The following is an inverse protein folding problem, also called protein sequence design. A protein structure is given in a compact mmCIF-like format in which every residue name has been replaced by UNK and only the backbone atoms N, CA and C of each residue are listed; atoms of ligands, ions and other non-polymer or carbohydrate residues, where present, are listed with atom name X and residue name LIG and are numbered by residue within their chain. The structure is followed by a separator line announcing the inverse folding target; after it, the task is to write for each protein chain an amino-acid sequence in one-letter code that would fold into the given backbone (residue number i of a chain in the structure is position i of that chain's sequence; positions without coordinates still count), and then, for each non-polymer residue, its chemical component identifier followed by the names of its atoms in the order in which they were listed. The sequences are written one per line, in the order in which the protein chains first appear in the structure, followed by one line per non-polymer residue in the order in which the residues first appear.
data_IF_443724805835
#
_entry.id   IF_443724805835
#
_cell.length_a   1.000
_cell.length_b   1.000
_cell.length_c   1.000
_cell.angle_alpha   90.00
_cell.angle_beta   90.00
_cell.angle_gamma   90.00
#
_symmetry.space_group_name_H-M   'P 1'
#
loop_
_entity.id
_entity.type
_entity.pdbx_description
1 polymer ?
#
# COMPACT_ATOMS: atom_id res chain seq x y z
N UNK A 1 6.00 -0.30 16.57
CA UNK A 1 4.76 -1.16 17.48
C UNK A 1 3.69 -1.22 16.57
N UNK A 2 3.18 -0.07 15.45
CA UNK A 2 2.03 -0.21 14.34
C UNK A 2 2.33 -0.79 12.72
N UNK A 3 3.89 -0.86 12.66
CA UNK A 3 4.03 -2.07 11.54
C UNK A 3 4.04 -3.81 11.84
N UNK A 4 3.81 -3.94 13.18
CA UNK A 4 4.18 -5.35 13.72
C UNK A 4 2.95 -6.13 12.93
N UNK A 5 1.87 -5.30 13.13
CA UNK A 5 0.56 -5.91 13.04
C UNK A 5 0.20 -6.18 11.76
N UNK A 6 0.55 -5.39 10.44
CA UNK A 6 0.46 -5.86 8.99
C UNK A 6 1.50 -6.99 8.70
N UNK A 7 2.57 -7.29 8.78
CA UNK A 7 3.46 -8.08 9.05
C UNK A 7 2.99 -9.04 10.17
N UNK A 8 2.45 -9.00 11.08
CA UNK A 8 1.19 -10.18 11.77
C UNK A 8 0.60 -10.98 11.68
N UNK A 9 -0.31 -9.86 10.66
CA UNK A 9 -1.36 -10.70 9.69
C UNK A 9 -1.10 -11.58 8.79
N UNK A 10 -0.19 -10.59 8.07
CA UNK A 10 0.54 -11.72 6.70
C UNK A 10 1.32 -12.81 7.17
N UNK A 11 1.94 -12.71 8.17
CA UNK A 11 2.79 -13.74 8.87
C UNK A 11 1.81 -14.91 9.45
N UNK A 12 0.23 -14.14 10.38
CA UNK A 12 -0.58 -15.21 11.02
C UNK A 12 -1.57 -15.60 10.09
N UNK A 13 -1.84 -14.96 8.79
CA UNK A 13 -2.30 -16.05 7.84
C UNK A 13 -1.36 -17.02 7.03
N UNK A 14 -0.01 -16.96 7.03
CA UNK A 14 1.17 -17.55 6.41
C UNK A 14 0.96 -19.21 7.49
N UNK A 15 1.02 -18.51 9.34
CA UNK A 15 1.28 -19.61 10.05
C UNK A 15 0.31 -19.93 10.40
N UNK A 16 -1.44 -19.53 10.21
CA UNK A 16 -2.43 -19.82 10.12
C UNK A 16 -2.99 -21.77 9.02
N UNK A 17 -2.04 -20.86 7.35
CA UNK A 17 -1.90 -22.13 6.59
C UNK A 17 -0.98 -22.71 6.84
N UNK A 18 0.35 -22.70 7.39
CA UNK A 18 1.43 -23.37 7.79
C UNK A 18 0.45 -24.72 8.65
N UNK A 19 0.07 -24.20 9.96
CA UNK A 19 -0.92 -24.67 11.26
C UNK A 19 -1.83 -25.77 10.14
N UNK A 20 -2.63 -24.88 9.83
CA UNK A 20 -3.65 -26.16 8.83
C UNK A 20 -2.87 -27.20 8.06
N UNK A 21 -2.06 -26.87 7.26
CA UNK A 21 -1.47 -27.72 6.64
C UNK A 21 -0.77 -28.88 7.52
N UNK A 22 -0.24 -28.39 8.62
CA UNK A 22 0.51 -29.39 9.51
C UNK A 22 -0.66 -30.09 10.27
N UNK A 23 -1.63 -29.71 10.75
CA UNK A 23 -2.88 -30.25 11.11
C UNK A 23 -3.77 -31.39 10.19
N UNK A 24 -3.73 -31.10 9.28
CA UNK A 24 -4.28 -31.83 7.78
C UNK A 24 -3.20 -32.91 7.79
N UNK A 25 -1.91 -32.73 7.93
CA UNK A 25 -0.76 -33.70 7.93
C UNK A 25 -0.74 -34.77 9.31
N UNK A 26 -1.35 -34.27 10.32
CA UNK A 26 -1.34 -34.84 11.50
C UNK A 26 -3.02 -35.76 11.50
N UNK A 27 -3.88 -35.36 10.47
CA UNK A 27 -4.89 -36.13 10.90
C UNK A 27 -5.42 -36.92 9.86
N UNK A 28 -4.38 -36.78 8.76
CA UNK A 28 -4.06 -38.23 7.75
C UNK A 28 -2.96 -38.79 8.50
N UNK A 29 -2.08 -38.57 9.15
CA UNK A 29 -1.40 -39.52 10.27
C UNK A 29 -2.24 -40.31 11.10
N UNK A 30 -3.26 -39.39 11.71
CA UNK A 30 -3.80 -40.19 12.76
C UNK A 30 -4.91 -41.08 12.17
N UNK A 31 -5.20 -40.81 11.08
CA UNK A 31 -6.32 -41.83 10.47
C UNK A 31 -5.49 -43.06 10.34
N UNK A 32 -4.32 -43.50 10.71
CA UNK A 32 -4.09 -45.05 10.72
C UNK A 32 -3.63 -44.89 11.86
N UNK A 33 -4.13 -44.89 13.01
CA UNK A 33 -4.55 -45.64 14.28
C UNK A 33 -5.46 -44.39 15.43
N UNK A 34 -6.85 -44.59 14.67
CA UNK A 34 -7.80 -44.56 15.44
C UNK A 34 -8.20 -46.27 16.34
N UNK A 35 -7.62 -45.99 17.75
CA UNK A 35 -8.55 -47.18 19.16
C UNK A 35 -7.98 -46.96 20.04
N UNK A 36 -8.11 -45.67 20.54
CA UNK A 36 -8.59 -45.93 22.36
C UNK A 36 -9.17 -44.64 22.73
N UNK A 37 -10.16 -44.89 23.69
CA UNK A 37 -10.88 -43.75 24.73
C UNK A 37 -10.02 -43.53 25.86
N UNK A 38 -10.16 -42.21 26.22
CA UNK A 38 -10.29 -41.72 27.88
C UNK A 38 -10.34 -40.26 27.61
N UNK A 39 -11.19 -39.95 28.32
CA UNK A 39 -11.35 -38.22 29.17
C UNK A 39 -9.81 -37.75 29.72
N UNK A 40 -9.49 -36.71 29.73
CA UNK A 40 -8.73 -35.48 30.55
C UNK A 40 -9.32 -34.52 30.32
N UNK A 41 -9.99 -33.55 31.42
CA UNK A 41 -10.61 -32.56 31.49
C UNK A 41 -9.45 -31.91 32.49
N UNK A 42 -9.12 -30.34 31.96
CA UNK A 42 -8.12 -29.83 33.10
C UNK A 42 -6.76 -29.37 32.58
N UNK A 43 -6.29 -28.87 31.95
CA UNK A 43 -5.00 -27.67 32.64
C UNK A 43 -5.22 -26.24 31.69
N UNK A 44 -5.23 -25.20 31.79
CA UNK A 44 -4.53 -24.21 31.45
C UNK A 44 -4.52 -23.30 32.27
N UNK A 45 -3.44 -22.63 32.87
CA UNK A 45 -3.74 -21.48 33.83
C UNK A 45 -3.62 -19.94 32.75
N UNK A 46 -4.68 -19.09 32.80
CA UNK A 46 -5.23 -17.52 32.57
C UNK A 46 -3.57 -17.05 32.75
N UNK A 47 -3.58 -16.48 30.93
CA UNK A 47 -2.51 -15.40 31.07
C UNK A 47 -3.54 -14.64 30.33
N UNK A 48 -3.29 -13.75 31.27
CA UNK A 48 -4.10 -12.07 30.91
C UNK A 48 -3.04 -11.72 29.97
N UNK A 49 -3.86 -11.63 28.54
CA UNK A 49 -3.28 -10.99 26.91
C UNK A 49 -3.65 -9.30 27.56
N UNK A 50 -2.38 -8.55 27.01
CA UNK A 50 -2.23 -6.83 26.78
C UNK A 50 -2.66 -6.90 25.95
N UNK A 51 -3.77 -6.06 25.42
CA UNK A 51 -4.46 -5.64 24.30
C UNK A 51 -3.20 -5.06 23.75
N UNK A 52 -2.46 -4.99 22.69
CA UNK A 52 -1.72 -3.87 21.82
C UNK A 52 -2.80 -3.69 21.01
N UNK A 53 -3.56 -2.21 21.48
CA UNK A 53 -4.38 -1.35 20.12
C UNK A 53 -3.77 -0.89 19.26
N UNK A 54 -3.88 -1.61 17.98
CA UNK A 54 -2.92 -0.63 17.09
C UNK A 54 -4.06 -1.43 15.99
N UNK A 55 -5.15 -0.42 15.02
CA UNK A 55 -5.46 -0.58 14.23
C UNK A 55 -5.20 -0.42 13.22
N UNK A 56 -4.93 -1.60 12.34
CA UNK A 56 -4.12 -1.65 10.78
C UNK A 56 -5.15 -1.77 9.78
N UNK A 57 -5.80 -1.03 8.85
CA UNK A 57 -6.84 -1.10 7.98
C UNK A 57 -6.58 -2.05 6.99
N UNK A 58 -7.38 -2.53 5.95
CA UNK A 58 -6.88 -3.52 4.53
C UNK A 58 -6.53 -3.12 4.01
N UNK A 59 -6.66 -1.38 3.95
CA UNK A 59 -5.63 -0.79 2.71
C UNK A 59 -4.41 -0.42 2.95
N UNK A 60 -3.98 -1.15 4.04
CA UNK A 60 -2.44 -1.44 4.41
C UNK A 60 -1.94 -0.43 5.57
N UNK A 61 -2.38 0.52 6.00
CA UNK A 61 -2.71 1.70 6.82
C UNK A 61 -2.15 1.32 8.59
N UNK A 62 -1.87 2.05 9.31
CA UNK A 62 -2.19 2.28 10.43
C UNK A 62 -2.58 3.52 10.92
N UNK A 63 -4.19 2.91 11.37
CA UNK A 63 -5.01 4.14 12.08
C UNK A 63 -4.31 3.75 13.65
N UNK A 64 -4.38 5.25 13.46
CA UNK A 64 -3.64 6.09 15.54
C UNK A 64 -4.75 6.40 16.28
N UNK A 65 -4.42 5.28 17.47
CA UNK A 65 -5.58 5.70 18.71
C UNK A 65 -5.24 7.34 18.68
N UNK A 66 -6.27 7.95 19.89
CA UNK A 66 -6.04 9.09 20.01
C UNK A 66 -5.67 9.21 21.96
N UNK A 67 -4.15 9.36 22.06
CA UNK A 67 -4.14 9.70 23.20
C UNK A 67 -4.32 10.75 23.40
N UNK A 68 -4.95 11.27 24.92
CA UNK A 68 -5.45 12.51 25.25
C UNK A 68 -4.35 13.54 24.98
N UNK A 69 -2.96 13.62 25.31
CA UNK A 69 -1.95 14.66 24.91
C UNK A 69 -1.59 15.00 23.58
N UNK A 70 -1.88 15.00 22.86
CA UNK A 70 -2.09 15.50 21.41
C UNK A 70 -2.58 16.36 20.92
N UNK A 71 -3.24 17.50 21.30
CA UNK A 71 -4.19 18.10 20.59
C UNK A 71 -3.69 19.41 19.57
N UNK A 72 -1.81 19.51 19.56
CA UNK A 72 -1.13 20.20 18.95
C UNK A 72 -0.89 20.44 17.71
N UNK A 73 -1.30 18.98 17.16
CA UNK A 73 -0.44 18.42 15.46
C UNK A 73 -1.75 19.52 14.84
N UNK A 74 -1.58 20.90 14.41
CA UNK A 74 -2.96 21.27 13.84
C UNK A 74 -2.79 21.02 12.27
N UNK A 75 -2.47 19.40 11.48
CA UNK A 75 -3.66 19.46 10.14
C UNK A 75 -4.73 19.32 10.35
N UNK A 76 -4.79 19.31 8.75
CA UNK A 76 -6.56 19.42 8.25
C UNK A 76 -6.85 17.47 7.95
N UNK A 77 -7.71 17.70 8.87
CA UNK A 77 -8.03 16.61 8.72
C UNK A 77 -9.94 16.48 7.80
N UNK A 78 -10.79 15.81 6.47
CA UNK A 78 -11.78 16.13 6.05
C UNK A 78 -12.87 15.56 6.77
N UNK A 79 -14.11 15.88 6.92
CA UNK A 79 -15.22 15.38 7.70
C UNK A 79 -15.97 13.95 7.31
N UNK A 80 -15.26 13.24 6.26
CA UNK A 80 -15.32 11.57 5.70
C UNK A 80 -13.97 10.94 6.41
N UNK A 81 -13.38 11.47 7.26
CA UNK A 81 -12.17 11.15 7.80
C UNK A 81 -12.83 9.81 9.12
N UNK A 82 -12.13 8.82 9.60
CA UNK A 82 -12.22 8.19 10.79
C UNK A 82 -11.44 9.03 11.42
N UNK A 83 -10.93 10.02 11.68
CA UNK A 83 -10.16 10.86 12.72
C UNK A 83 -11.17 12.19 12.88
N UNK A 84 -12.00 12.57 11.93
CA UNK A 84 -12.83 13.69 12.11
C UNK A 84 -14.23 12.99 13.18
N UNK A 85 -14.14 11.57 12.67
CA UNK A 85 -15.21 10.86 13.13
C UNK A 85 -15.32 11.00 14.60
N UNK A 86 -13.89 10.53 15.12
CA UNK A 86 -13.65 10.49 16.24
C UNK A 86 -13.74 11.70 17.56
N UNK A 87 -12.80 12.85 16.55
CA UNK A 87 -13.22 13.74 16.70
C UNK A 87 -14.72 14.51 17.21
N UNK A 88 -15.22 14.58 16.13
CA UNK A 88 -16.84 14.17 16.84
C UNK A 88 -17.59 13.65 17.86
N UNK A 89 -17.20 12.59 18.26
CA UNK A 89 -17.70 11.71 18.92
C UNK A 89 -16.66 12.07 20.37
N UNK A 90 -16.02 12.63 20.32
CA UNK A 90 -15.39 13.25 21.61
C UNK A 90 -15.60 14.29 21.94
N UNK A 91 -16.38 15.04 21.40
CA UNK A 91 -16.62 16.34 21.29
C UNK A 91 -18.32 16.08 21.67
N UNK A 92 -18.72 15.60 21.22
CA UNK A 92 -20.09 15.05 21.65
C UNK A 92 -19.98 14.44 23.24
N UNK A 93 -19.31 13.26 23.24
CA UNK A 93 -18.48 12.84 25.17
C UNK A 93 -18.46 14.11 25.95
N UNK A 94 -17.59 15.12 25.40
CA UNK A 94 -17.24 16.19 26.38
C UNK A 94 -18.40 17.33 26.55
N UNK A 95 -19.32 17.44 25.56
CA UNK A 95 -20.60 17.80 26.01
C UNK A 95 -22.05 17.20 27.51
N UNK A 96 -20.97 16.21 27.84
CA UNK A 96 -22.11 15.27 29.00
C UNK A 96 -21.12 15.86 30.67
N UNK A 97 -20.00 16.55 30.63
CA UNK A 97 -19.48 16.77 31.98
C UNK A 97 -18.58 18.29 31.95
N UNK A 98 -19.18 18.89 32.95
CA UNK A 98 -18.33 20.52 33.44
C UNK A 98 -16.74 19.97 33.90
N UNK A 99 -15.83 20.07 33.08
CA UNK A 99 -14.48 19.94 33.43
C UNK A 99 -13.70 21.17 34.05
N UNK A 100 -12.76 20.81 35.29
CA UNK A 100 -12.73 22.39 35.78
C UNK A 100 -11.49 23.33 35.09
N UNK A 101 -11.35 24.22 34.92
CA UNK A 101 -10.08 25.23 34.56
C UNK A 101 -9.00 24.85 34.51
N UNK A 102 -7.80 25.35 33.78
CA UNK A 102 -6.39 24.99 33.45
C UNK A 102 -5.81 25.44 34.30
N UNK A 103 -5.19 25.17 34.97
CA UNK A 103 -3.59 25.71 35.75
C UNK A 103 -2.56 25.71 34.93
N UNK A 104 -1.94 26.99 34.46
CA UNK A 104 -0.91 27.10 33.94
C UNK A 104 0.49 26.44 34.93
N UNK A 105 0.82 25.21 33.91
CA UNK A 105 2.49 25.29 34.80
C UNK A 105 3.12 25.22 33.36
N UNK A 106 4.20 25.79 33.81
CA UNK A 106 5.46 26.44 32.73
C UNK A 106 5.91 25.01 32.51
N UNK A 107 6.18 24.23 31.21
CA UNK A 107 7.27 23.59 31.00
C UNK A 107 8.27 24.37 29.89
N UNK A 108 9.35 24.27 30.56
CA UNK A 108 10.68 24.44 30.01
C UNK A 108 10.60 23.55 28.64
N UNK A 109 10.97 24.26 27.30
CA UNK A 109 10.89 23.85 25.99
C UNK A 109 12.75 23.34 26.22
N UNK A 110 13.15 22.29 26.73
CA UNK A 110 14.31 21.71 26.45
C UNK A 110 13.92 21.55 24.91
N UNK A 111 15.26 22.57 24.42
CA UNK A 111 15.80 22.53 22.98
C UNK A 111 16.04 21.06 22.64
N UNK A 112 16.09 20.21 21.95
CA UNK A 112 16.83 19.06 21.62
C UNK A 112 17.66 19.65 20.53
N UNK A 113 19.09 20.08 20.76
CA UNK A 113 20.31 20.76 19.92
C UNK A 113 20.17 19.16 18.87
N UNK A 114 20.06 20.16 17.63
CA UNK A 114 20.61 19.31 16.62
C UNK A 114 21.91 18.54 16.37
N UNK A 115 22.84 17.90 16.20
CA UNK A 115 23.82 17.33 16.22
C UNK A 115 24.30 18.34 15.30
N UNK A 116 25.43 18.97 15.40
CA UNK A 116 26.41 19.88 13.86
C UNK A 116 26.87 18.74 13.29
N UNK A 117 26.93 18.63 12.18
CA UNK A 117 27.73 18.15 11.12
C UNK A 117 29.30 18.16 11.07
N UNK A 118 29.68 17.34 10.97
CA UNK A 118 30.99 17.00 10.63
C UNK A 118 30.70 16.69 9.24
N UNK A 119 31.67 17.26 8.31
CA UNK A 119 31.65 17.40 6.92
C UNK A 119 33.18 16.01 6.59
N UNK A 120 32.64 14.99 6.34
CA UNK A 120 33.38 14.06 5.08
C UNK A 120 32.74 13.35 4.74
N UNK A 121 33.36 13.34 3.43
CA UNK A 121 32.80 13.49 2.53
C UNK A 121 33.42 11.63 1.87
N UNK A 122 32.20 10.89 2.20
CA UNK A 122 32.18 9.47 1.33
C UNK A 122 30.32 9.45 1.16
N UNK A 123 30.32 9.34 0.10
CA UNK A 123 28.52 9.33 0.06
C UNK A 123 28.03 7.82 0.53
N UNK A 124 27.93 8.31 1.51
CA UNK A 124 26.53 7.39 2.66
C UNK A 124 25.94 6.65 1.70
N UNK A 125 25.45 6.83 1.31
CA UNK A 125 23.87 6.67 0.56
C UNK A 125 24.50 5.00 -0.69
N UNK A 126 25.99 5.32 -0.89
CA UNK A 126 26.54 4.20 -1.67
C UNK A 126 27.22 2.94 -1.00
N UNK A 127 26.87 2.72 0.61
CA UNK A 127 27.32 2.01 0.88
C UNK A 127 26.53 1.27 1.25
N UNK A 128 26.64 -0.39 0.27
CA UNK A 128 26.06 -1.53 0.73
C UNK A 128 25.90 -2.16 2.05
N UNK A 129 25.27 -3.09 2.58
CA UNK A 129 25.17 -4.29 3.79
C UNK A 129 26.00 -4.98 3.39
N UNK A 130 26.41 -5.97 4.17
CA UNK A 130 27.00 -7.29 3.66
C UNK A 130 25.98 -7.93 2.61
N UNK A 131 26.46 -8.85 1.52
CA UNK A 131 26.25 -9.26 0.65
C UNK A 131 24.89 -10.14 1.01
N UNK A 132 25.25 -11.16 2.22
CA UNK A 132 24.02 -11.97 2.55
C UNK A 132 22.89 -10.78 2.87
N UNK A 133 23.02 -10.37 3.55
CA UNK A 133 21.98 -9.33 4.35
C UNK A 133 21.24 -8.49 2.87
N UNK A 134 21.89 -8.04 1.99
CA UNK A 134 21.52 -7.56 1.01
C UNK A 134 20.43 -8.30 -0.28
N UNK A 135 21.38 -9.45 -0.01
CA UNK A 135 20.51 -10.09 -1.21
C UNK A 135 19.24 -11.00 -0.73
N UNK A 136 19.31 -11.16 1.07
CA UNK A 136 17.98 -11.40 1.55
C UNK A 136 16.82 -10.31 1.47
N UNK A 137 17.29 -9.08 2.35
CA UNK A 137 16.51 -8.15 2.01
C UNK A 137 15.69 -7.56 0.82
N UNK A 138 16.98 -7.85 -0.94
CA UNK A 138 16.03 -7.68 -2.09
C UNK A 138 14.90 -9.10 -2.35
N UNK A 139 15.13 -9.90 -1.93
CA UNK A 139 14.61 -11.27 -1.97
C UNK A 139 13.08 -11.02 -1.05
N UNK A 140 13.06 -10.97 -0.18
CA UNK A 140 12.25 -10.55 0.98
C UNK A 140 11.35 -9.45 0.54
N UNK A 141 11.21 -8.27 -0.45
CA UNK A 141 11.22 -7.33 -1.35
C UNK A 141 10.61 -8.39 -2.31
N UNK A 142 11.02 -8.87 -3.79
CA UNK A 142 10.04 -9.14 -4.59
C UNK A 142 9.28 -10.39 -3.78
N UNK A 143 9.71 -11.08 -3.15
CA UNK A 143 8.66 -12.13 -3.05
C UNK A 143 7.43 -11.75 -1.96
N UNK A 144 7.37 -11.30 -1.51
CA UNK A 144 6.10 -10.17 -0.56
C UNK A 144 5.52 -8.91 -1.13
N UNK A 145 6.51 -8.16 -1.54
CA UNK A 145 5.97 -6.65 -1.76
C UNK A 145 5.36 -6.62 -3.13
N UNK A 146 6.74 -6.96 -4.18
CA UNK A 146 6.38 -6.63 -5.29
C UNK A 146 5.59 -7.60 -5.83
N UNK A 147 5.08 -8.69 -5.35
CA UNK A 147 4.14 -9.50 -5.72
C UNK A 147 2.34 -8.81 -5.87
N UNK A 148 2.56 -7.59 -4.89
CA UNK A 148 0.82 -7.25 -4.68
C UNK A 148 1.28 -5.40 -5.19
N UNK A 149 2.88 -4.97 -5.49
CA UNK A 149 2.97 -3.77 -5.71
C UNK A 149 4.02 -3.82 -7.09
N UNK A 150 3.72 -4.08 -7.91
CA UNK A 150 4.63 -4.27 -9.35
C UNK A 150 4.98 -3.30 -9.62
N UNK A 151 5.85 -2.22 -9.06
CA UNK A 151 6.00 -0.67 -9.59
C UNK A 151 7.66 -0.67 -10.19
N UNK A 152 8.07 -1.62 -10.48
CA UNK A 152 9.12 -1.75 -10.81
C UNK A 152 9.64 -3.39 -11.59
N UNK A 153 10.48 -3.47 -12.85
CA UNK A 153 10.73 -4.22 -13.38
C UNK A 153 11.68 -5.62 -12.52
N UNK A 154 11.14 -6.40 -12.39
CA UNK A 154 11.95 -7.38 -11.20
C UNK A 154 13.63 -7.90 -11.99
N UNK A 155 13.22 -8.17 -13.32
CA UNK A 155 14.59 -8.72 -13.58
C UNK A 155 15.56 -7.35 -14.34
N UNK A 156 15.05 -6.75 -14.37
CA UNK A 156 15.70 -5.43 -14.57
C UNK A 156 16.68 -4.60 -13.61
N UNK A 157 15.98 -4.99 -12.53
CA UNK A 157 16.26 -4.82 -10.93
C UNK A 157 17.45 -5.37 -10.42
N UNK A 158 17.03 -6.77 -10.66
CA UNK A 158 17.86 -7.65 -10.10
C UNK A 158 19.36 -7.72 -11.24
N UNK A 159 19.19 -7.68 -12.32
CA UNK A 159 20.51 -7.60 -13.12
C UNK A 159 21.17 -6.19 -12.99
N UNK A 160 20.63 -5.11 -12.17
CA UNK A 160 21.04 -4.21 -11.80
C UNK A 160 22.11 -4.20 -10.59
N UNK A 161 21.25 -4.97 -9.79
CA UNK A 161 21.88 -5.42 -8.63
C UNK A 161 23.17 -6.17 -8.56
N UNK A 162 22.71 -7.53 -9.01
CA UNK A 162 24.17 -8.55 -9.34
C UNK A 162 25.30 -7.71 -10.04
N UNK A 163 25.29 -6.70 -10.58
CA UNK A 163 26.39 -6.24 -11.36
C UNK A 163 27.25 -5.06 -10.30
N UNK A 164 26.66 -4.70 -9.46
CA UNK A 164 26.97 -4.11 -8.02
C UNK A 164 27.96 -4.86 -7.30
N UNK A 165 28.29 -6.30 -7.48
CA UNK A 165 29.25 -7.50 -6.89
C UNK A 165 29.64 -7.57 -7.75
N UNK A 166 30.13 -7.48 -9.23
CA UNK A 166 30.98 -7.79 -10.36
C UNK A 166 32.25 -7.20 -10.00
N UNK A 167 33.42 -7.48 -9.42
CA UNK A 167 34.30 -6.44 -9.21
C UNK A 167 35.09 -6.15 -10.90
N UNK A 168 35.24 -5.23 -11.34
CA UNK A 168 35.88 -4.53 -12.15
C UNK A 168 35.47 -6.00 -13.84
N UNK A 169 34.41 -5.46 -14.29
CA UNK A 169 34.16 -5.58 -16.01
C UNK A 169 33.87 -4.34 -16.60
N UNK A 170 34.81 -4.02 -17.21
CA UNK A 170 35.13 -2.68 -18.48
C UNK A 170 33.54 -1.79 -18.52
N UNK A 171 33.39 -0.67 -18.23
CA UNK A 171 32.50 0.32 -17.94
C UNK A 171 32.02 0.19 -19.44
N UNK A 172 32.38 -0.54 -20.61
CA UNK A 172 32.03 -0.72 -21.76
C UNK A 172 31.43 -1.60 -22.67
N UNK A 173 30.26 -2.14 -21.73
CA UNK A 173 28.95 -3.26 -22.21
C UNK A 173 28.50 -1.68 -22.06
N UNK A 174 28.45 -1.56 -23.44
CA UNK A 174 26.50 -0.61 -23.57
C UNK A 174 25.64 -1.27 -23.18
N UNK A 175 25.76 -1.52 -21.75
CA UNK A 175 24.33 -1.83 -21.18
C UNK A 175 22.66 -0.86 -21.89
N UNK A 176 22.30 -1.55 -23.08
CA UNK A 176 21.13 -1.34 -23.85
C UNK A 176 19.92 -0.82 -22.61
N UNK A 177 19.56 0.36 -23.27
CA UNK A 177 18.88 1.53 -22.31
C UNK A 177 17.37 1.02 -22.38
N UNK A 178 17.22 0.39 -21.27
CA UNK A 178 15.94 -0.54 -21.79
C UNK A 178 14.13 0.68 -21.48
N UNK A 179 14.75 1.21 -20.88
CA UNK A 179 13.14 2.53 -20.81
C UNK A 179 12.94 2.03 -19.40
N UNK A 180 12.88 0.99 -18.74
CA UNK A 180 12.48 0.31 -17.39
C UNK A 180 12.58 0.98 -16.38
N UNK A 181 13.57 2.24 -15.76
CA UNK A 181 13.20 2.16 -14.53
C UNK A 181 14.31 2.15 -13.59
N UNK A 182 14.39 1.97 -12.55
CA UNK A 182 14.73 1.63 -11.69
C UNK A 182 15.50 0.12 -12.23
N UNK A 183 16.84 -0.14 -12.05
CA UNK A 183 17.40 -1.21 -12.85
C UNK A 183 17.78 -1.15 -14.49
N UNK A 184 17.48 -0.13 -14.95
CA UNK A 184 18.14 0.41 -16.20
C UNK A 184 19.36 1.64 -16.18
N UNK A 185 20.15 1.71 -17.51
CA UNK A 185 21.44 2.37 -17.53
C UNK A 185 21.58 3.59 -17.78
N UNK A 186 19.81 3.76 -18.20
CA UNK A 186 19.81 5.53 -18.58
C UNK A 186 19.96 6.17 -16.88
N UNK A 187 19.45 5.54 -16.38
CA UNK A 187 19.38 5.98 -14.62
C UNK A 187 20.63 6.73 -14.35
N UNK A 188 21.18 7.46 -13.35
CA UNK A 188 21.93 8.09 -12.81
C UNK A 188 22.48 6.88 -11.60
N UNK A 189 23.85 6.24 -11.52
CA UNK A 189 24.09 5.23 -10.48
C UNK A 189 23.92 5.58 -9.04
N UNK A 190 23.66 7.06 -8.99
CA UNK A 190 22.87 7.42 -7.28
C UNK A 190 21.32 7.40 -7.12
N UNK A 191 20.54 7.15 -8.84
CA UNK A 191 18.98 6.99 -8.33
C UNK A 191 18.62 5.81 -8.23
N UNK A 192 19.59 4.99 -9.03
CA UNK A 192 19.77 3.33 -8.50
C UNK A 192 20.30 3.25 -7.02
N UNK A 193 21.05 3.53 -6.49
CA UNK A 193 20.97 3.33 -5.06
C UNK A 193 19.72 3.84 -4.26
N UNK A 194 19.34 4.94 -4.20
CA UNK A 194 18.13 5.77 -3.54
C UNK A 194 17.12 4.27 -3.92
N UNK A 195 16.68 3.90 -4.90
CA UNK A 195 15.67 3.00 -5.36
C UNK A 195 16.24 1.37 -4.63
N UNK A 196 17.65 1.05 -4.60
CA UNK A 196 18.16 -0.07 -3.79
C UNK A 196 17.69 0.11 -2.09
N UNK A 197 18.61 1.68 -1.74
CA UNK A 197 17.71 1.61 -0.38
C UNK A 197 16.50 1.37 0.21
N UNK A 198 15.71 2.17 -0.92
CA UNK A 198 14.16 1.72 -0.42
C UNK A 198 13.31 0.56 -0.28
N UNK A 199 14.34 -0.41 -1.43
CA UNK A 199 14.00 -1.90 -1.54
C UNK A 199 14.71 -2.35 -0.21
N UNK A 200 15.49 -2.23 0.30
CA UNK A 200 16.22 -2.90 1.37
C UNK A 200 15.35 -2.34 2.82
N UNK A 201 14.95 -1.04 2.63
CA UNK A 201 14.28 -0.55 3.63
C UNK A 201 13.11 -1.65 4.17
N UNK A 202 11.90 -1.49 2.62
CA UNK A 202 10.86 -2.52 2.36
C UNK A 202 11.10 -3.98 2.74
N UNK A 203 12.21 -4.49 2.56
CA UNK A 203 13.00 -5.99 2.66
C UNK A 203 12.67 -5.86 3.86
N UNK A 204 13.75 -5.14 4.92
CA UNK A 204 13.56 -4.98 6.49
C UNK A 204 11.95 -5.84 6.87
N UNK A 205 10.98 -5.31 6.28
CA UNK A 205 9.70 -5.59 7.20
C UNK A 205 9.02 -7.08 6.83
N UNK A 206 9.55 -8.01 6.20
CA UNK A 206 9.34 -9.07 5.90
C UNK A 206 10.49 -9.99 6.02
N UNK A 207 11.61 -9.38 6.88
CA UNK A 207 13.09 -10.38 7.18
C UNK A 207 13.11 -10.82 8.36
N UNK A 208 14.08 -11.61 8.40
CA UNK A 208 13.67 -12.33 9.90
C UNK A 208 15.08 -11.87 11.06
N UNK A 209 15.26 -10.40 10.65
CA UNK A 209 15.56 -9.51 11.31
C UNK A 209 15.03 -9.26 12.80
N UNK A 210 15.77 -9.60 14.01
CA UNK A 210 14.94 -9.35 15.37
C UNK A 210 14.36 -8.05 15.57
N UNK A 211 13.00 -8.40 16.28
CA UNK A 211 11.62 -7.06 16.05
C UNK A 211 12.11 -5.86 16.45
N UNK A 212 13.23 -5.68 17.38
CA UNK A 212 13.51 -4.60 18.25
C UNK A 212 14.64 -3.62 16.88
N UNK A 213 15.27 -4.68 16.05
CA UNK A 213 16.34 -3.64 15.42
C UNK A 213 15.60 -3.62 14.05
N UNK A 214 14.92 -4.32 13.83
CA UNK A 214 14.01 -4.14 12.56
C UNK A 214 13.60 -2.50 11.96
N UNK A 215 13.41 -1.98 12.96
CA UNK A 215 12.66 -0.57 12.61
C UNK A 215 13.76 0.34 12.64
N UNK A 216 14.72 0.27 13.45
CA UNK A 216 15.79 1.26 13.28
C UNK A 216 16.97 1.23 11.59
N UNK A 217 17.13 0.07 11.74
CA UNK A 217 17.76 -0.27 10.29
C UNK A 217 16.91 -0.32 9.15
N UNK A 218 15.56 -0.53 9.22
CA UNK A 218 14.67 -0.17 7.91
C UNK A 218 14.63 1.87 7.77
N UNK A 219 14.76 2.53 9.09
CA UNK A 219 14.86 3.73 8.93
C UNK A 219 15.99 3.89 8.92
N UNK A 220 17.14 3.49 8.75
CA UNK A 220 18.31 3.78 8.47
C UNK A 220 18.53 3.94 6.71
N UNK A 221 17.73 2.60 6.23
CA UNK A 221 17.84 2.54 4.67
C UNK A 221 16.70 3.69 4.38
N UNK A 222 15.60 3.89 4.94
CA UNK A 222 14.80 4.75 4.39
C UNK A 222 15.45 6.23 4.35
N UNK A 223 16.32 6.61 5.45
CA UNK A 223 16.86 7.78 5.51
C UNK A 223 18.26 7.96 4.20
N UNK A 224 18.76 7.40 4.10
CA UNK A 224 19.61 7.19 3.30
C UNK A 224 18.59 7.44 1.43
N UNK A 225 17.53 7.38 1.50
CA UNK A 225 16.95 7.91 0.18
C UNK A 225 16.44 8.84 0.28
N UNK A 226 16.85 9.90 1.45
CA UNK A 226 15.71 10.57 1.06
C UNK A 226 16.52 12.05 0.45
N UNK A 227 17.66 12.01 0.12
CA UNK A 227 18.00 13.47 -1.33
C UNK A 227 17.11 12.96 -2.37
N UNK A 228 16.54 11.73 -2.78
CA UNK A 228 15.53 11.76 -3.66
C UNK A 228 14.45 12.65 -3.92
N UNK A 229 14.19 13.12 -2.67
CA UNK A 229 13.37 14.39 -2.37
C UNK A 229 13.57 15.96 -3.12
N UNK A 230 14.94 15.87 -3.08
CA UNK A 230 16.01 17.17 -3.41
C UNK A 230 15.61 17.63 -4.55
N UNK A 231 15.38 18.99 -4.76
CA UNK A 231 14.52 19.76 -6.21
C UNK A 231 15.47 19.59 -7.00
N UNK A 232 16.82 19.31 -7.19
CA UNK A 232 17.72 19.15 -8.50
C UNK A 232 17.35 18.06 -8.93
N UNK A 233 16.74 16.81 -7.96
CA UNK A 233 16.62 15.45 -8.61
C UNK A 233 15.12 15.74 -9.02
N UNK A 234 14.17 16.12 -8.52
CA UNK A 234 12.87 16.32 -9.31
C UNK A 234 12.67 17.32 -10.35
N UNK A 235 13.70 18.40 -10.92
CA UNK A 235 13.89 18.88 -11.70
C UNK A 235 14.07 18.05 -13.60
N UNK A 236 14.86 16.97 -13.20
CA UNK A 236 15.59 16.29 -14.55
C UNK A 236 13.98 15.07 -14.18
N UNK A 237 14.08 14.70 -13.67
CA UNK A 237 12.78 13.64 -13.57
C UNK A 237 12.36 12.51 -14.67
N UNK A 238 12.99 11.61 -14.05
CA UNK A 238 12.99 9.87 -14.40
C UNK A 238 11.78 8.91 -14.09
N UNK A 239 11.71 7.79 -15.06
CA UNK A 239 10.86 6.92 -14.43
C UNK A 239 11.28 5.94 -13.21
N UNK A 240 12.73 6.25 -13.14
CA UNK A 240 13.34 5.32 -12.20
C UNK A 240 12.92 6.12 -10.76
N UNK A 241 13.06 7.51 -10.54
CA UNK A 241 13.10 8.56 -9.65
C UNK A 241 11.77 8.28 -9.36
N UNK A 242 10.66 8.54 -10.29
CA UNK A 242 9.13 8.16 -9.55
C UNK A 242 8.99 7.02 -9.02
N UNK A 243 9.71 5.51 -9.64
CA UNK A 243 9.18 4.69 -8.89
C UNK A 243 9.62 4.52 -7.84
N UNK A 244 11.27 5.36 -7.73
CA UNK A 244 11.66 5.75 -6.06
C UNK A 244 10.66 6.61 -5.29
N UNK A 245 9.94 7.12 -5.67
CA UNK A 245 9.52 8.03 -4.60
C UNK A 245 8.03 7.01 -4.32
N UNK A 246 7.96 6.38 -5.32
CA UNK A 246 6.59 5.66 -5.23
C UNK A 246 6.81 4.30 -4.12
N UNK A 247 7.90 4.42 -4.28
CA UNK A 247 8.35 3.08 -3.31
C UNK A 247 8.30 3.50 -1.56
N UNK A 248 9.06 4.65 -1.69
CA UNK A 248 9.06 5.90 -0.83
C UNK A 248 7.71 5.82 -0.48
N UNK A 249 6.92 6.85 -0.84
CA UNK A 249 5.29 6.56 -0.44
C UNK A 249 4.67 5.58 0.36
N UNK A 250 5.07 4.31 -0.20
CA UNK A 250 4.57 3.13 0.10
C UNK A 250 5.26 2.46 1.14
N UNK A 251 6.33 2.75 1.79
CA UNK A 251 7.11 2.78 2.84
C UNK A 251 6.59 3.49 4.15
N UNK A 252 6.08 4.99 3.14
CA UNK A 252 5.86 5.69 4.49
C UNK A 252 4.17 5.61 4.80
N UNK A 253 3.59 4.80 4.21
CA UNK A 253 2.19 4.18 4.46
C UNK A 253 1.96 3.73 5.89
N UNK A 254 2.58 2.35 5.68
CA UNK A 254 2.85 1.45 7.02
C UNK A 254 3.22 2.37 8.42
N UNK A 255 3.74 3.77 8.21
CA UNK A 255 4.48 4.29 9.20
C UNK A 255 3.88 5.42 9.96
N UNK A 256 3.90 6.13 11.24
CA UNK A 256 3.51 6.64 12.11
C UNK A 256 3.69 8.78 11.12
N UNK A 257 3.52 8.81 9.97
CA UNK A 257 3.69 9.78 9.28
C UNK A 257 3.07 10.07 7.89
N UNK A 258 1.66 9.81 8.07
CA UNK A 258 0.54 9.99 7.27
C UNK A 258 0.66 11.59 6.19
N UNK A 259 0.70 12.65 6.77
CA UNK A 259 1.23 13.89 6.76
C UNK A 259 2.30 13.47 5.21
N UNK A 260 3.81 13.02 5.89
CA UNK A 260 4.63 12.76 5.04
C UNK A 260 3.99 11.62 4.08
N UNK A 261 3.84 10.87 4.18
CA UNK A 261 3.56 9.90 2.88
C UNK A 261 2.12 10.55 1.57
N UNK A 262 1.17 11.48 2.25
CA UNK A 262 0.65 12.16 1.24
C UNK A 262 1.35 13.15 0.39
N UNK A 263 2.25 13.69 1.29
CA UNK A 263 3.40 14.91 0.53
C UNK A 263 4.03 14.13 -0.88
N UNK A 264 4.60 12.87 -0.34
CA UNK A 264 5.25 11.92 -1.14
C UNK A 264 4.71 11.39 -2.26
N UNK A 265 3.10 11.14 -1.53
CA UNK A 265 2.48 10.94 -3.17
C UNK A 265 2.37 11.59 -4.22
N UNK A 266 1.85 12.80 -3.53
CA UNK A 266 1.59 13.97 -4.20
C UNK A 266 3.00 14.62 -5.24
N UNK A 267 3.99 14.09 -4.54
CA UNK A 267 5.29 14.68 -5.64
C UNK A 267 5.57 13.34 -6.91
N UNK A 268 5.38 12.26 -6.42
CA UNK A 268 5.15 11.07 -7.67
C UNK A 268 4.46 11.45 -8.67
N UNK A 269 2.56 11.57 -7.94
CA UNK A 269 1.57 11.61 -8.92
C UNK A 269 2.56 12.83 -9.95
N UNK A 270 3.17 13.84 -9.70
CA UNK A 270 3.04 15.54 -10.52
C UNK A 270 4.44 14.83 -10.89
N UNK A 271 5.70 13.90 -10.62
CA UNK A 271 6.45 13.51 -11.45
C UNK A 271 6.00 12.51 -12.87
N UNK A 272 5.37 11.61 -12.03
CA UNK A 272 4.47 10.64 -13.36
C UNK A 272 3.71 11.47 -14.25
N UNK A 273 2.89 12.82 -13.97
CA UNK A 273 2.26 13.68 -14.72
C UNK A 273 3.38 14.16 -15.78
N UNK A 274 4.25 14.96 -15.50
CA UNK A 274 5.42 15.86 -15.59
C UNK A 274 6.18 14.73 -16.85
N UNK A 275 6.30 13.67 -16.59
CA UNK A 275 7.27 12.54 -17.97
C UNK A 275 6.14 11.95 -18.68
N UNK A 276 4.78 12.42 -18.40
CA UNK A 276 4.10 11.57 -19.65
C UNK A 276 3.22 10.25 -19.40
N UNK A 277 3.48 9.33 -18.36
CA UNK A 277 2.60 8.57 -17.41
C UNK A 277 0.85 8.24 -17.86
N UNK A 278 0.65 9.43 -17.71
CA UNK A 278 -0.83 9.65 -17.68
C UNK A 278 -1.56 9.68 -18.99
N UNK A 279 -1.08 9.45 -19.98
CA UNK A 279 -1.42 10.09 -21.47
C UNK A 279 -0.77 8.20 -22.60
N UNK A 280 -1.40 8.03 -23.06
CA UNK A 280 -1.13 7.15 -24.61
C UNK A 280 0.06 7.71 -25.24
N UNK A 281 -0.60 9.04 -25.66
CA UNK A 281 0.56 10.09 -26.11
C UNK A 281 2.16 10.24 -25.36
N UNK A 282 1.86 10.11 -24.35
CA UNK A 282 3.54 9.80 -23.63
C UNK A 282 3.94 8.35 -23.77
N UNK A 283 3.58 7.83 -24.70
CA UNK A 283 4.04 6.25 -24.80
C UNK A 283 4.22 6.38 -26.38
N UNK A 284 4.18 7.30 -27.42
CA UNK A 284 4.92 7.34 -28.21
C UNK A 284 6.33 6.98 -28.23
N UNK A 285 6.97 5.94 -29.59
CA UNK A 285 8.16 5.30 -29.39
C UNK A 285 8.95 4.23 -28.56
N UNK A 286 7.68 3.96 -27.44
CA UNK A 286 8.38 3.49 -26.21
C UNK A 286 8.52 1.50 -26.59
N UNK A 287 9.08 0.78 -26.14
CA UNK A 287 9.12 -0.42 -26.38
C UNK A 287 7.19 -1.28 -25.34
N UNK A 288 7.12 -2.19 -25.94
CA UNK A 288 5.56 -2.67 -25.51
C UNK A 288 5.89 -2.77 -23.51
N UNK A 289 7.08 -3.51 -23.55
CA UNK A 289 7.64 -3.48 -22.14
C UNK A 289 7.45 -2.20 -21.25
N UNK A 290 8.08 -1.30 -21.99
CA UNK A 290 8.13 0.05 -21.30
C UNK A 290 6.73 0.83 -21.14
N UNK A 291 6.15 0.55 -21.86
CA UNK A 291 4.59 1.10 -21.40
C UNK A 291 3.74 0.15 -20.54
N UNK A 292 4.16 -1.27 -20.33
CA UNK A 292 3.46 -1.91 -19.09
C UNK A 292 3.84 -1.34 -18.04
N UNK A 293 5.77 -1.09 -17.65
CA UNK A 293 5.68 -0.51 -16.50
C UNK A 293 5.23 0.84 -16.38
N UNK A 294 5.27 1.85 -16.82
CA UNK A 294 4.87 3.03 -17.14
C UNK A 294 3.81 3.23 -16.59
N UNK A 295 2.43 1.86 -17.35
CA UNK A 295 1.60 2.16 -16.59
C UNK A 295 0.82 1.81 -15.16
N UNK A 296 1.91 0.52 -15.00
CA UNK A 296 1.96 0.03 -13.96
C UNK A 296 2.13 0.85 -12.62
N UNK A 297 3.71 1.57 -12.89
CA UNK A 297 3.93 2.98 -12.01
C UNK A 297 2.37 4.16 -11.66
N UNK A 298 1.96 4.34 -12.85
CA UNK A 298 1.18 5.69 -13.36
C UNK A 298 -0.35 4.89 -12.36
N UNK A 299 -0.56 3.50 -12.14
CA UNK A 299 -1.57 3.24 -11.81
C UNK A 299 -1.49 3.06 -10.04
N UNK A 300 -0.57 2.85 -10.05
CA UNK A 300 0.54 2.91 -8.37
C UNK A 300 -0.06 3.83 -7.80
N UNK A 301 0.29 5.26 -8.49
CA UNK A 301 0.21 6.70 -7.88
C UNK A 301 -1.14 6.86 -7.78
N UNK A 302 -1.69 6.86 -8.54
CA UNK A 302 -3.46 7.21 -8.69
C UNK A 302 -3.90 5.53 -7.27
N UNK A 303 -3.33 4.69 -7.17
CA UNK A 303 -3.93 3.73 -6.03
C UNK A 303 -3.90 4.52 -4.75
N UNK A 304 -2.41 4.83 -4.30
CA UNK A 304 -1.91 5.28 -3.58
C UNK A 304 -2.37 6.36 -2.68
N UNK A 305 -2.76 7.43 -3.80
CA UNK A 305 -2.97 8.91 -3.91
C UNK A 305 -4.59 8.45 -3.16
N UNK A 306 -5.61 7.97 -3.91
CA UNK A 306 -6.94 7.46 -3.38
C UNK A 306 -6.92 6.76 -2.09
N UNK A 307 -5.99 5.65 -1.54
CA UNK A 307 -6.24 5.34 -0.40
C UNK A 307 -5.83 6.25 0.89
N UNK A 308 -4.46 7.26 0.62
CA UNK A 308 -4.15 7.68 1.60
C UNK A 308 -5.14 9.13 1.57
N UNK A 309 -5.79 10.17 0.36
CA UNK A 309 -6.86 10.44 0.78
C UNK A 309 -8.02 10.36 1.42
N UNK A 310 -8.61 8.68 1.12
CA UNK A 310 -9.97 8.75 1.93
C UNK A 310 -9.56 9.04 3.12
N UNK A 311 -8.51 8.29 3.81
CA UNK A 311 -8.10 8.13 4.92
C UNK A 311 -7.90 9.28 5.92
N UNK A 312 -7.21 10.15 5.45
CA UNK A 312 -7.53 11.84 5.42
C UNK A 312 -8.66 12.49 5.51
N UNK A 313 -9.30 12.30 4.56
CA UNK A 313 -10.69 13.05 4.28
C UNK A 313 -9.83 13.96 3.43
N UNK A 314 -9.25 13.78 2.38
CA UNK A 314 -8.61 15.22 1.75
C UNK A 314 -8.85 14.64 0.35
N UNK A 315 -8.71 16.02 -0.46
CA UNK A 315 -8.75 15.62 -2.05
C UNK A 315 -8.25 14.94 -2.64
N UNK A 316 -8.34 14.33 -3.42
CA UNK A 316 -7.41 13.25 -4.49
C UNK A 316 -6.84 13.87 -5.16
N UNK A 317 -5.48 13.71 -6.26
CA UNK A 317 -5.22 15.12 -6.97
C UNK A 317 -5.31 14.82 -8.38
N UNK A 318 -5.09 13.18 -8.69
CA UNK A 318 -5.33 12.25 -9.92
C UNK A 318 -6.95 12.47 -10.19
N UNK A 319 -7.14 13.14 -11.54
CA UNK A 319 -8.52 13.14 -11.87
C UNK A 319 -9.19 11.89 -11.85
N UNK A 320 -10.74 11.88 -12.22
CA UNK A 320 -11.44 10.85 -11.68
C UNK A 320 -11.44 9.67 -13.26
N UNK A 321 -11.44 10.72 -14.07
CA UNK A 321 -11.17 9.94 -15.57
C UNK A 321 -9.47 10.22 -16.22
N UNK A 322 -9.49 8.71 -15.69
CA UNK A 322 -8.01 8.76 -16.37
C UNK A 322 -8.38 8.01 -18.21
N UNK A 323 -7.13 8.68 -19.10
CA UNK A 323 -6.96 8.00 -20.21
C UNK A 323 -6.05 7.44 -20.56
N UNK A 324 -5.37 6.87 -19.44
CA UNK A 324 -4.30 5.82 -19.31
C UNK A 324 -5.03 4.09 -18.91
N UNK A 325 -4.85 3.21 -19.81
CA UNK A 325 -5.32 1.91 -19.64
C UNK A 325 -4.81 1.38 -18.65
N UNK A 326 -5.54 0.22 -18.00
CA UNK A 326 -4.88 -1.09 -16.84
C UNK A 326 -3.57 -1.56 -17.88
N UNK A 327 -2.86 -2.36 -16.57
CA UNK A 327 -1.61 -2.82 -17.48
C UNK A 327 -2.07 -4.21 -17.31
N UNK A 328 -1.70 -4.79 -18.41
CA UNK A 328 -1.83 -6.16 -18.98
C UNK A 328 -1.35 -6.90 -18.03
N UNK A 329 -2.15 -7.93 -17.83
CA UNK A 329 -1.73 -9.27 -16.99
C UNK A 329 -0.64 -9.89 -17.21
N UNK A 330 0.67 -9.84 -17.42
CA UNK A 330 1.63 -10.13 -17.85
C UNK A 330 2.93 -10.35 -16.77
N UNK A 331 3.65 -11.32 -16.28
CA UNK A 331 4.96 -11.42 -15.75
C UNK A 331 5.98 -10.71 -16.25
N UNK A 332 6.68 -9.81 -15.01
CA UNK A 332 8.30 -9.21 -15.78
C UNK A 332 9.00 -9.82 -16.19
N UNK A 333 8.75 -11.63 -16.18
CA UNK A 333 9.44 -12.33 -16.53
C UNK A 333 9.64 -12.87 -18.66
N UNK A 334 8.07 -12.06 -18.78
CA UNK A 334 7.85 -12.06 -20.23
C UNK A 334 7.92 -10.45 -20.74
N UNK A 335 8.40 -9.79 -19.75
CA UNK A 335 8.27 -8.48 -20.46
C UNK A 335 9.66 -8.16 -21.19
N UNK A 336 9.84 -8.65 -22.44
CA UNK A 336 10.79 -8.76 -22.88
C UNK A 336 10.88 -7.02 -23.80
N UNK A 337 11.84 -6.54 -23.65
CA UNK A 337 12.60 -5.10 -24.10
C UNK A 337 12.57 -4.94 -25.54
N UNK A 338 13.22 -6.13 -26.24
CA UNK A 338 13.43 -6.05 -27.64
C UNK A 338 11.81 -6.75 -28.97
N UNK A 339 11.00 -6.95 -27.67
CA UNK A 339 9.74 -7.54 -27.91
C UNK A 339 8.57 -6.40 -28.62
N UNK A 340 8.00 -6.85 -30.18
CA UNK A 340 7.11 -5.88 -30.29
C UNK A 340 5.70 -6.20 -29.33
N UNK A 341 5.29 -7.23 -29.07
CA UNK A 341 4.64 -7.71 -27.90
C UNK A 341 5.14 -8.65 -27.51
N UNK A 342 4.56 -8.49 -25.92
CA UNK A 342 5.05 -9.75 -25.06
C UNK A 342 3.50 -10.12 -24.38
N UNK A 343 3.46 -11.37 -24.05
CA UNK A 343 2.21 -12.11 -23.78
C UNK A 343 2.74 -13.00 -22.89
N UNK A 344 1.38 -13.59 -21.81
CA UNK A 344 1.68 -14.71 -20.46
C UNK A 344 1.08 -15.55 -21.38
N UNK A 345 1.67 -16.82 -21.28
CA UNK A 345 1.89 -17.80 -21.87
C UNK A 345 0.40 -18.62 -21.19
N UNK A 346 0.22 -19.60 -22.07
CA UNK A 346 -1.75 -20.32 -21.75
C UNK A 346 -1.31 -20.88 -20.59
N UNK A 347 -1.84 -21.11 -19.22
CA UNK A 347 -2.26 -21.63 -18.59
C UNK A 347 -1.64 -21.34 -17.53
N UNK A 348 -0.64 -20.37 -17.68
CA UNK A 348 0.14 -19.54 -16.36
C UNK A 348 -0.75 -18.15 -15.94
N UNK A 349 -1.08 -18.41 -14.67
CA UNK A 349 -1.57 -16.88 -14.08
C UNK A 349 -0.55 -16.00 -13.56
N UNK A 350 -1.05 -15.25 -13.88
CA UNK A 350 -0.11 -13.52 -13.55
C UNK A 350 -0.21 -12.97 -12.17
N UNK A 351 0.75 -12.89 -11.71
CA UNK A 351 0.77 -11.98 -10.56
C UNK A 351 0.40 -10.86 -10.31
N UNK A 352 0.11 -10.37 -11.93
CA UNK A 352 0.02 -8.53 -11.86
C UNK A 352 -1.36 -8.58 -11.76
N UNK A 353 -2.25 -9.74 -11.99
CA UNK A 353 -3.32 -10.28 -11.98
C UNK A 353 -4.23 -9.28 -10.98
N UNK A 354 -3.64 -9.63 -9.91
CA UNK A 354 -3.98 -9.01 -8.20
C UNK A 354 -4.06 -7.27 -8.73
N UNK A 355 -2.79 -6.65 -8.94
CA UNK A 355 -2.69 -5.51 -9.13
C UNK A 355 -3.98 -4.96 -9.79
N UNK A 356 -4.32 -5.80 -11.09
CA UNK A 356 -5.56 -4.90 -11.69
C UNK A 356 -6.71 -5.43 -11.34
N UNK A 357 -6.70 -6.36 -10.32
CA UNK A 357 -7.97 -6.50 -9.74
C UNK A 357 -8.50 -5.50 -8.12
N UNK A 358 -7.11 -5.11 -7.74
CA UNK A 358 -7.23 -4.10 -7.17
C UNK A 358 -7.36 -2.90 -7.84
N UNK A 359 -6.88 -2.33 -8.79
CA UNK A 359 -7.41 -1.29 -9.72
C UNK A 359 -8.54 -1.20 -9.86
N UNK A 360 -9.02 -1.86 -10.74
CA UNK A 360 -10.51 -2.28 -10.68
C UNK A 360 -11.51 -1.87 -9.26
N UNK A 361 -11.03 -2.20 -7.81
CA UNK A 361 -11.88 -2.57 -6.65
C UNK A 361 -11.53 -0.71 -6.62
N UNK A 362 -10.51 -0.20 -6.90
CA UNK A 362 -10.58 1.49 -6.04
C UNK A 362 -10.99 1.70 -7.06
N UNK A 363 -11.34 2.01 -8.62
CA UNK A 363 -12.29 2.59 -9.14
C UNK A 363 -13.27 2.61 -9.44
N UNK A 364 -14.23 1.55 -8.40
CA UNK A 364 -15.27 1.85 -7.61
C UNK A 364 -15.76 2.89 -6.56
N UNK A 365 -14.40 2.57 -5.51
CA UNK A 365 -14.59 3.60 -4.62
C UNK A 365 -14.53 5.12 -5.17
N UNK A 366 -13.44 5.18 -6.27
CA UNK A 366 -13.48 6.28 -6.71
C UNK A 366 -14.56 7.17 -6.97
N UNK A 367 -15.60 6.22 -7.72
CA UNK A 367 -16.85 6.49 -8.08
C UNK A 367 -17.73 6.54 -7.15
N UNK A 368 -17.50 5.99 -5.77
CA UNK A 368 -18.43 6.14 -4.63
C UNK A 368 -17.82 7.68 -3.97
N UNK A 369 -16.93 8.25 -3.96
CA UNK A 369 -16.59 9.12 -3.41
C UNK A 369 -16.98 10.50 -4.13
N UNK A 370 -16.66 10.36 -5.55
CA UNK A 370 -17.42 11.32 -6.25
C UNK A 370 -18.99 11.38 -6.49
N UNK A 371 -19.56 10.31 -6.35
CA UNK A 371 -20.80 10.17 -6.61
C UNK A 371 -21.74 10.66 -5.02
N UNK A 372 -20.98 10.00 -4.26
CA UNK A 372 -21.86 10.48 -2.74
C UNK A 372 -21.26 11.59 -1.69
N UNK A 373 -20.25 11.77 -2.09
CA UNK A 373 -19.19 12.73 -0.71
C UNK A 373 -19.31 14.10 -1.35
N UNK A 374 -19.09 14.19 -2.98
CA UNK A 374 -18.77 15.94 -3.80
C UNK A 374 -20.16 16.53 -3.78
N UNK A 375 -21.28 15.84 -3.02
CA UNK A 375 -22.86 15.96 -3.42
C UNK A 375 -23.24 16.85 -2.37
N UNK A 376 -22.72 16.33 -1.03
CA UNK A 376 -22.71 16.94 0.60
C UNK A 376 -22.25 18.49 0.67
N UNK A 377 -21.32 18.95 0.23
CA UNK A 377 -20.75 20.27 0.09
C UNK A 377 -21.26 21.31 -0.55
N UNK A 378 -22.98 20.78 -1.31
CA UNK A 378 -23.54 21.70 -2.09
C UNK A 378 -24.29 21.88 -1.46
N UNK A 379 -24.89 21.68 -0.06
CA UNK A 379 -26.36 22.12 0.12
C UNK A 379 -26.45 23.95 0.72
N UNK A 380 -26.87 24.45 -0.81
CA UNK A 380 -26.97 25.73 -0.93
C UNK A 380 -28.19 25.86 0.48
N UNK A 381 -28.59 26.65 1.52
CA UNK A 381 -29.26 26.96 2.30
C UNK A 381 -30.65 26.75 1.75
N UNK A 382 -31.22 27.28 0.22
CA UNK A 382 -31.83 27.82 -0.57
C UNK A 382 -33.02 26.34 -1.07
N UNK A 383 -32.25 25.41 -1.06
CA UNK A 383 -33.01 24.12 -1.62
C UNK A 383 -34.47 23.52 -1.21
N UNK A 384 -35.30 24.32 -2.61
CA UNK A 384 -36.84 23.63 -2.17
C UNK A 384 -37.01 21.98 -1.68
N UNK A 385 -38.10 21.47 -1.16
CA UNK A 385 -38.39 20.67 -1.02
C UNK A 385 -38.26 19.36 -1.72
N UNK A 386 -38.74 19.75 -2.95
CA UNK A 386 -38.74 18.70 -4.07
C UNK A 386 -37.46 18.30 -4.83
N UNK A 387 -36.26 19.33 -4.46
CA UNK A 387 -34.90 19.37 -4.68
C UNK A 387 -34.73 18.25 -3.91
N UNK A 388 -34.60 18.37 -2.56
CA UNK A 388 -34.12 17.37 -1.47
C UNK A 388 -34.51 15.67 -2.03
N UNK A 389 -35.66 16.00 -2.04
CA UNK A 389 -36.55 14.77 -2.66
C UNK A 389 -35.61 14.17 -3.99
N UNK A 390 -35.73 14.73 -4.83
CA UNK A 390 -34.57 14.38 -5.62
C UNK A 390 -33.49 14.13 -6.08
N UNK A 391 -32.95 14.69 -4.86
CA UNK A 391 -31.36 14.31 -4.18
C UNK A 391 -30.83 13.19 -4.13
N UNK A 392 -32.32 13.09 -2.80
CA UNK A 392 -32.00 11.62 -2.08
C UNK A 392 -32.52 10.70 -2.78
N UNK A 393 -33.27 10.59 -3.79
CA UNK A 393 -33.60 9.39 -5.03
C UNK A 393 -32.38 9.41 -5.86
N UNK A 394 -31.81 10.64 -6.20
CA UNK A 394 -30.52 10.10 -6.86
C UNK A 394 -29.54 9.63 -6.02
N UNK A 395 -29.29 9.76 -4.71
CA UNK A 395 -28.59 8.98 -4.11
C UNK A 395 -28.98 7.63 -4.14
N UNK A 396 -30.13 7.27 -3.68
CA UNK A 396 -30.56 5.90 -3.49
C UNK A 396 -30.15 5.38 -4.48
N UNK A 397 -30.52 5.83 -5.74
CA UNK A 397 -29.78 4.83 -7.42
C UNK A 397 -28.59 5.01 -7.64
N UNK A 398 -27.41 5.83 -7.25
CA UNK A 398 -26.56 5.83 -6.98
C UNK A 398 -25.65 4.61 -6.33
N UNK A 399 -26.05 4.57 -5.25
CA UNK A 399 -25.99 3.55 -3.80
C UNK A 399 -26.37 2.16 -4.59
N UNK A 400 -27.44 1.82 -5.32
CA UNK A 400 -28.19 0.64 -5.96
C UNK A 400 -26.81 0.28 -6.67
N UNK A 401 -26.44 1.44 -7.41
CA UNK A 401 -25.86 1.11 -8.64
C UNK A 401 -24.01 0.64 -8.03
N UNK A 402 -23.99 0.99 -7.35
CA UNK A 402 -22.43 1.20 -6.69
C UNK A 402 -22.23 -0.50 -6.39
N UNK A 403 -23.75 -0.93 -5.60
CA UNK A 403 -23.95 -2.08 -5.34
C UNK A 403 -23.50 -3.41 -6.43
N UNK A 404 -24.40 -2.84 -7.05
CA UNK A 404 -24.69 -3.81 -8.16
C UNK A 404 -23.12 -4.40 -9.05
N UNK A 405 -22.79 -2.97 -9.09
CA UNK A 405 -20.96 -3.06 -9.77
C UNK A 405 -20.30 -3.80 -8.92
N UNK A 406 -20.10 -3.46 -7.30
CA UNK A 406 -19.70 -4.47 -6.53
C UNK A 406 -19.51 -6.53 -6.54
N UNK A 407 -21.01 -6.32 -6.72
CA UNK A 407 -20.96 -7.62 -7.04
C UNK A 407 -20.90 -8.37 -8.14
N UNK A 408 -20.63 -7.30 -9.88
CA UNK A 408 -20.55 -8.31 -10.61
C UNK A 408 -18.79 -8.30 -10.84
N UNK A 409 -18.39 -7.15 -9.84
CA UNK A 409 -16.68 -7.36 -9.55
C UNK A 409 -16.07 -8.64 -9.17
N UNK A 410 -16.76 -8.63 -7.85
CA UNK A 410 -16.98 -10.32 -7.28
C UNK A 410 -17.24 -11.47 -8.13
N UNK A 411 -18.30 -11.34 -9.08
CA UNK A 411 -18.01 -12.52 -10.18
C UNK A 411 -17.39 -12.38 -11.28
N UNK A 412 -16.69 -11.44 -11.09
CA UNK A 412 -15.36 -11.43 -12.57
C UNK A 412 -14.17 -11.44 -12.16
N UNK A 413 -14.37 -11.97 -10.48
CA UNK A 413 -12.59 -12.25 -10.11
C UNK A 413 -11.88 -13.48 -10.95
N UNK A 414 -10.38 -13.90 -11.03
CA UNK A 414 -10.23 -14.55 -12.22
C UNK A 414 -9.94 -15.77 -10.67
N UNK A 415 -10.39 -16.84 -11.62
CA UNK A 415 -10.37 -18.37 -10.45
C UNK A 415 -9.07 -18.27 -9.35
N UNK A 416 -7.74 -18.57 -9.69
CA UNK A 416 -7.06 -18.18 -8.44
C UNK A 416 -6.88 -17.07 -7.20
N UNK A 417 -7.86 -15.43 -7.79
CA UNK A 417 -8.05 -15.22 -6.90
C UNK A 417 -9.63 -15.18 -5.92
N UNK A 418 -10.01 -15.59 -6.51
CA UNK A 418 -11.95 -16.15 -6.12
C UNK A 418 -12.00 -16.55 -4.69
N UNK A 419 -12.11 -15.59 -3.54
CA UNK A 419 -12.48 -16.05 -2.40
C UNK A 419 -13.51 -17.06 -1.49
N UNK A 420 -14.17 -17.46 -2.71
CA UNK A 420 -15.97 -17.77 -2.34
C UNK A 420 -15.96 -19.59 -2.50
N UNK A 421 -14.47 -19.51 -3.38
CA UNK A 421 -14.63 -20.85 -3.85
C UNK A 421 -13.42 -21.86 -2.51
N UNK A 422 -13.71 -23.25 -2.31
CA UNK A 422 -12.80 -23.80 -1.60
C UNK A 422 -11.66 -23.96 -2.46
N UNK A 423 -10.40 -24.08 -2.09
CA UNK A 423 -9.35 -24.11 -2.84
C UNK A 423 -8.99 -25.62 -2.94
N UNK A 424 -9.07 -26.39 -3.82
CA UNK A 424 -8.61 -27.62 -3.54
C UNK A 424 -6.71 -27.79 -3.52
N UNK A 425 -6.98 -29.22 -2.31
CA UNK A 425 -5.50 -28.82 -1.56
C UNK A 425 -4.34 -28.73 -2.40
N UNK A 426 -3.98 -28.95 -3.48
CA UNK A 426 -3.25 -29.02 -5.12
C UNK A 426 -2.79 -27.62 -5.38
N UNK A 427 -4.02 -26.20 -5.00
CA UNK A 427 -3.55 -25.29 -5.88
C UNK A 427 -3.36 -24.38 -4.64
N UNK A 428 -3.73 -24.77 -3.44
CA UNK A 428 -3.49 -24.10 -2.15
C UNK A 428 -2.23 -23.16 -1.98
N UNK A 429 -1.65 -23.15 -2.30
CA UNK A 429 0.08 -22.11 -1.98
C UNK A 429 0.31 -21.39 -2.85
N UNK A 430 -0.40 -20.86 -3.74
CA UNK A 430 0.32 -20.07 -5.07
C UNK A 430 -0.37 -18.44 -4.71
N UNK A 431 -1.29 -17.87 -4.49
CA UNK A 431 -2.19 -16.84 -4.34
C UNK A 431 -2.79 -16.81 -2.82
N UNK A 432 -2.90 -17.39 -1.83
CA UNK A 432 -3.47 -17.44 -0.75
C UNK A 432 -3.56 -15.67 -0.10
N UNK A 433 -2.56 -15.33 -0.02
CA UNK A 433 -2.29 -14.10 0.57
C UNK A 433 -3.12 -12.76 -0.01
N UNK A 434 -2.93 -12.97 -1.70
CA UNK A 434 -3.47 -12.15 -2.91
C UNK A 434 -4.66 -12.42 -2.44
N UNK A 435 -5.62 -13.41 -2.62
CA UNK A 435 -6.83 -14.05 -2.08
C UNK A 435 -7.46 -13.07 -1.03
N UNK A 436 -6.98 -13.48 -0.06
CA UNK A 436 -7.27 -12.73 1.09
C UNK A 436 -7.66 -11.54 1.15
N UNK A 437 -6.45 -10.92 0.76
CA UNK A 437 -6.20 -9.46 1.17
C UNK A 437 -7.27 -8.61 0.00
N UNK A 438 -7.37 -9.13 -0.92
CA UNK A 438 -8.03 -8.87 -2.04
C UNK A 438 -9.90 -9.02 -1.81
N UNK A 439 -10.03 -10.00 -0.98
CA UNK A 439 -11.58 -9.97 -0.01
C UNK A 439 -11.36 -9.00 0.58
N UNK A 440 -10.43 -8.82 1.74
CA UNK A 440 -10.13 -7.78 3.15
C UNK A 440 -10.94 -6.40 2.41
N UNK A 441 -10.33 -5.79 1.60
CA UNK A 441 -10.27 -4.76 0.60
C UNK A 441 -12.13 -4.67 0.46
N UNK A 442 -12.22 -5.77 -0.23
CA UNK A 442 -13.78 -5.93 -0.96
C UNK A 442 -14.88 -5.58 -0.15
N UNK A 443 -14.73 -6.31 1.27
CA UNK A 443 -15.67 -6.17 2.62
C UNK A 443 -15.33 -4.88 3.10
N UNK A 444 -14.19 -4.09 3.02
CA UNK A 444 -14.01 -2.75 3.82
C UNK A 444 -15.03 -1.37 3.07
N UNK A 445 -14.77 -1.89 1.35
CA UNK A 445 -15.65 -1.17 0.99
C UNK A 445 -17.50 -1.25 0.65
N UNK A 446 -17.61 -2.71 1.20
CA UNK A 446 -18.98 -3.19 1.44
C UNK A 446 -19.84 -2.97 2.79
N UNK A 447 -19.11 -2.84 3.63
CA UNK A 447 -19.87 -2.63 4.73
C UNK A 447 -20.51 -1.36 4.78
N UNK A 448 -19.90 -0.22 4.41
CA UNK A 448 -20.30 1.22 4.72
C UNK A 448 -22.04 0.94 4.29
N UNK A 449 -22.67 0.39 3.58
CA UNK A 449 -23.53 0.30 2.71
C UNK A 449 -24.55 -0.39 3.76
N UNK A 450 -24.42 -1.30 4.76
CA UNK A 450 -25.38 -1.89 5.66
C UNK A 450 -26.01 -1.10 7.06
N UNK A 451 -25.46 -0.53 7.81
CA UNK A 451 -25.13 0.77 8.74
C UNK A 451 -26.05 2.02 8.42
N UNK A 452 -26.76 1.92 6.96
CA UNK A 452 -27.70 3.49 7.00
C UNK A 452 -28.71 2.96 7.28
N UNK A 453 -29.23 2.37 8.32
CA UNK A 453 -31.04 1.83 8.33
C UNK A 453 -31.91 2.80 9.21
N UNK A 454 -31.26 3.45 9.60
CA UNK A 454 -31.86 4.65 10.33
C UNK A 454 -31.75 6.26 10.12
N UNK A 455 -32.88 6.66 9.50
CA UNK A 455 -32.91 7.71 9.28
C UNK A 455 -32.08 9.13 9.25
N UNK A 456 -31.03 8.75 9.10
CA UNK A 456 -29.90 10.06 8.59
C UNK A 456 -28.78 9.13 7.72
N UNK A 457 -28.74 9.31 6.04
CA UNK A 457 -27.88 8.77 5.00
C UNK A 457 -26.17 9.55 5.90
N UNK A 458 -26.00 8.87 6.75
CA UNK A 458 -24.43 9.43 7.18
C UNK A 458 -23.28 8.03 6.50
N UNK A 459 -22.84 8.33 5.07
CA UNK A 459 -22.00 7.25 5.08
C UNK A 459 -20.60 7.43 5.51
N UNK A 460 -20.55 6.79 6.94
CA UNK A 460 -19.54 6.80 7.83
C UNK A 460 -18.49 5.33 6.99
N UNK A 461 -17.33 5.79 6.75
CA UNK A 461 -16.86 4.77 6.50
C UNK A 461 -15.79 4.56 7.29
N UNK A 462 -16.03 2.90 7.99
CA UNK A 462 -15.59 2.64 9.36
C UNK A 462 -14.23 1.75 8.85
N UNK A 463 -13.40 2.77 8.36
CA UNK A 463 -11.70 2.55 8.35
C UNK A 463 -10.75 2.65 9.76
#
# INVERSE_FOLDING_TARGET
MGFGLYVALANAVERAASMTTKMLKTIKGIRSHEDDSRDIRDILPSKTIHEDNSNVTAMGLVSRPLTEDQESTGGFFGDSSTIAFIKQLQDTVRLRTPGPEPMQEFSNYGSQESPTILNETVDSHELLPPRHLADHLVDRYFSKIHTLYPFIHKEAFLAAYESLWRQNDNPSTERSANGLGLGDTRGTRTSFYYGLNIVFAMGCQFSDIIQHEREAISEAFFHACKPALDVDYLEAGDLALTQTLLLMAHYLQGSRAPNRCWHVIGIACRLAQGIGLHSDAGNDHRSFAEIQVRRRVYHGCVMLDLAISIILGRPVIVPHKQCTPLPLPIDDRFLMVDSLVCEQPPGLFSRVEWFIATLKLYELVRKTLNTLYDNVGKDCEDELADQRQNKRLFQIQSITQIDSELQEFQLRIPGPLRWDVPVPEAQQYGFLREKYLLKARYVEIHQPWFITGNNHVRLDFCI
#
